data_IF_406528396216
#
_entry.id   IF_406528396216
#
_cell.length_a   1.000
_cell.length_b   1.000
_cell.length_c   1.000
_cell.angle_alpha   90.00
_cell.angle_beta   90.00
_cell.angle_gamma   90.00
#
_symmetry.space_group_name_H-M   'P 1'
#
loop_
_entity.id
_entity.type
_entity.pdbx_description
1 polymer ?
#
# COMPACT_ATOMS: atom_id res chain seq x y z
N UNK A 1 -26.43 20.23 -7.09
CA UNK A 1 -25.97 19.05 -6.40
C UNK A 1 -26.98 17.84 -5.83
N UNK A 2 -26.47 16.69 -5.87
CA UNK A 2 -26.96 15.58 -5.82
C UNK A 2 -27.36 15.61 -4.17
N UNK A 3 -28.50 15.31 -3.07
CA UNK A 3 -28.63 15.53 -1.84
C UNK A 3 -27.89 13.90 -1.61
N UNK A 4 -26.91 14.50 -0.64
CA UNK A 4 -26.19 13.53 0.14
C UNK A 4 -27.24 13.00 1.15
N UNK A 5 -27.46 11.52 1.62
CA UNK A 5 -28.18 10.84 2.13
C UNK A 5 -27.08 9.92 3.32
N UNK A 6 -26.34 10.39 4.53
CA UNK A 6 -25.53 9.80 4.57
C UNK A 6 -26.36 8.27 6.24
N UNK A 7 -27.30 8.28 5.72
CA UNK A 7 -28.41 7.05 7.10
C UNK A 7 -28.04 6.11 6.18
N UNK A 8 -27.95 5.85 4.82
CA UNK A 8 -27.70 4.57 3.73
C UNK A 8 -25.62 4.34 3.71
N UNK A 9 -24.92 4.58 4.57
CA UNK A 9 -23.54 4.37 4.63
C UNK A 9 -23.21 3.41 5.79
N UNK A 10 -22.58 2.55 5.78
CA UNK A 10 -21.80 1.63 7.40
C UNK A 10 -20.69 2.41 7.55
N UNK A 11 -20.55 2.75 8.96
CA UNK A 11 -19.46 3.07 9.31
C UNK A 11 -18.96 1.82 10.44
N UNK A 12 -17.30 1.68 10.27
CA UNK A 12 -16.87 0.96 11.72
C UNK A 12 -15.86 2.02 12.41
N UNK A 13 -16.44 2.50 13.69
CA UNK A 13 -15.31 3.44 14.44
C UNK A 13 -14.76 1.99 15.86
N UNK A 14 -13.27 2.38 15.31
CA UNK A 14 -12.78 1.88 15.84
C UNK A 14 -11.51 2.94 16.46
N UNK A 15 -12.05 2.73 18.58
CA UNK A 15 -11.14 3.30 19.38
C UNK A 15 -11.14 2.69 20.89
N UNK A 16 -9.38 2.29 21.80
CA UNK A 16 -9.71 1.68 22.56
C UNK A 16 -10.55 2.23 23.82
N UNK A 17 -10.60 3.70 23.73
CA UNK A 17 -11.65 4.58 24.72
C UNK A 17 -13.14 4.36 24.52
N UNK A 18 -13.55 4.01 25.83
CA UNK A 18 -15.22 4.00 25.10
C UNK A 18 -15.97 4.49 25.49
N UNK A 19 -15.77 5.94 26.37
CA UNK A 19 -15.95 7.14 26.35
C UNK A 19 -15.94 7.76 25.53
N UNK A 20 -14.48 7.87 24.76
CA UNK A 20 -14.65 8.73 23.65
C UNK A 20 -14.99 7.84 22.08
N UNK A 21 -14.95 6.68 22.31
CA UNK A 21 -15.93 6.21 21.39
C UNK A 21 -17.49 6.42 21.28
N UNK A 22 -18.15 6.35 22.43
CA UNK A 22 -19.44 6.60 22.89
C UNK A 22 -19.38 8.10 22.51
N UNK A 23 -18.48 9.19 22.46
CA UNK A 23 -18.71 10.11 22.52
C UNK A 23 -19.03 11.03 20.79
N UNK A 24 -17.98 9.95 20.24
CA UNK A 24 -17.95 9.80 18.21
C UNK A 24 -19.21 9.02 17.75
N UNK A 25 -19.69 8.11 18.16
CA UNK A 25 -20.76 7.20 18.07
C UNK A 25 -22.12 8.42 18.16
N UNK A 26 -22.28 9.29 19.69
CA UNK A 26 -23.08 10.25 19.37
C UNK A 26 -23.23 11.77 18.20
N UNK A 27 -21.77 11.72 17.85
CA UNK A 27 -21.50 12.91 16.82
C UNK A 27 -21.98 12.06 15.51
N UNK A 28 -21.76 11.06 14.89
CA UNK A 28 -22.19 10.49 13.88
C UNK A 28 -23.45 10.05 13.59
N UNK A 29 -24.44 10.11 15.01
CA UNK A 29 -25.84 10.08 14.84
C UNK A 29 -26.44 11.21 15.01
N UNK A 30 -25.62 11.88 15.43
CA UNK A 30 -25.72 13.47 15.11
C UNK A 30 -25.97 14.13 13.24
N UNK A 31 -25.43 13.51 12.62
CA UNK A 31 -24.86 14.00 11.21
C UNK A 31 -25.69 12.57 10.46
N UNK A 32 -26.75 12.44 11.17
CA UNK A 32 -27.63 11.16 10.44
C UNK A 32 -27.09 10.03 10.16
N UNK A 33 -25.74 9.68 10.49
CA UNK A 33 -25.43 8.34 10.15
C UNK A 33 -26.26 7.04 11.14
N UNK A 34 -26.76 6.30 10.61
CA UNK A 34 -27.56 5.43 11.08
C UNK A 34 -27.07 3.72 11.46
N UNK A 35 -26.36 3.47 10.55
CA UNK A 35 -25.72 2.11 10.79
C UNK A 35 -23.86 2.51 11.18
N UNK A 36 -24.03 2.01 12.48
CA UNK A 36 -21.63 2.58 13.08
C UNK A 36 -22.25 0.91 13.98
N UNK A 37 -20.40 0.58 13.55
CA UNK A 37 -20.55 -0.44 14.28
C UNK A 37 -19.20 -0.14 15.12
N UNK A 38 -19.26 -0.48 16.33
CA UNK A 38 -18.44 -0.04 17.36
C UNK A 38 -17.16 -1.35 17.66
N UNK A 39 -16.09 -1.14 17.89
CA UNK A 39 -15.00 -1.66 18.12
C UNK A 39 -13.77 -1.36 18.80
N UNK A 40 -13.62 -2.10 19.89
CA UNK A 40 -12.22 -1.58 20.68
C UNK A 40 -10.43 -1.60 20.18
N UNK A 41 -10.65 -2.88 19.26
CA UNK A 41 -9.37 -3.07 18.71
C UNK A 41 -8.96 -3.41 17.18
N UNK A 42 -7.70 -3.78 16.64
CA UNK A 42 -7.56 -3.44 15.66
C UNK A 42 -8.07 -5.07 14.71
N UNK A 43 -7.92 -6.24 15.67
CA UNK A 43 -8.44 -7.62 15.37
C UNK A 43 -10.08 -7.26 15.30
N UNK A 44 -10.54 -6.84 16.39
CA UNK A 44 -12.16 -6.69 15.51
C UNK A 44 -12.36 -6.05 14.63
N UNK A 45 -11.59 -4.85 13.80
CA UNK A 45 -11.86 -3.98 12.56
C UNK A 45 -11.47 -5.11 11.63
N UNK A 46 -10.68 -5.96 11.44
CA UNK A 46 -10.47 -7.05 10.62
C UNK A 46 -11.18 -8.18 10.47
N UNK A 47 -12.06 -8.83 12.00
CA UNK A 47 -12.80 -9.83 11.76
C UNK A 47 -14.36 -9.28 11.18
N UNK A 48 -14.86 -7.87 11.77
CA UNK A 48 -15.59 -6.96 11.38
C UNK A 48 -15.85 -6.92 9.61
N UNK A 49 -14.56 -6.91 8.94
CA UNK A 49 -13.91 -6.48 7.68
C UNK A 49 -14.67 -7.29 7.15
N UNK A 50 -14.04 -8.90 7.28
CA UNK A 50 -14.29 -9.97 6.57
C UNK A 50 -15.65 -10.56 7.09
N UNK A 51 -16.78 -10.40 7.53
CA UNK A 51 -17.83 -10.69 7.82
C UNK A 51 -18.43 -9.60 6.59
N UNK A 52 -18.42 -8.04 7.12
CA UNK A 52 -18.92 -7.38 5.70
C UNK A 52 -18.52 -6.00 6.05
N UNK A 53 -17.78 -5.48 4.97
CA UNK A 53 -16.75 -4.48 4.36
C UNK A 53 -18.06 -2.97 4.87
N UNK A 54 -17.03 -2.10 5.49
CA UNK A 54 -17.59 -0.94 5.89
C UNK A 54 -17.62 0.23 4.85
N UNK A 55 -18.68 1.08 4.85
CA UNK A 55 -18.60 2.07 4.00
C UNK A 55 -17.29 3.13 4.39
N UNK A 56 -16.95 3.48 5.14
CA UNK A 56 -15.93 3.40 6.11
C UNK A 56 -15.46 3.29 7.38
N UNK A 57 -14.05 4.11 7.26
CA UNK A 57 -13.63 3.44 8.82
C UNK A 57 -13.20 4.10 9.16
N UNK A 58 -13.71 4.56 10.73
CA UNK A 58 -13.13 5.82 11.61
C UNK A 58 -11.88 4.94 12.56
N UNK A 59 -10.69 5.39 12.87
CA UNK A 59 -10.09 4.76 13.59
C UNK A 59 -8.72 5.31 14.21
N UNK A 60 -8.66 5.29 15.90
CA UNK A 60 -7.86 5.58 16.23
C UNK A 60 -6.73 5.32 15.86
N UNK A 61 -5.31 6.10 16.19
CA UNK A 61 -3.97 5.93 15.48
C UNK A 61 -3.28 5.26 16.06
N UNK A 62 -3.43 5.31 17.42
CA UNK A 62 -3.10 4.26 19.12
C UNK A 62 -3.92 3.60 19.56
N UNK A 63 -3.87 2.20 18.81
CA UNK A 63 -4.68 1.44 19.46
C UNK A 63 -3.52 -0.06 20.57
N UNK A 64 -3.82 0.04 21.18
CA UNK A 64 -3.42 -1.43 22.34
C UNK A 64 -2.79 -2.29 21.62
N UNK A 65 -1.62 -3.03 21.30
CA UNK A 65 -1.50 -4.17 20.72
C UNK A 65 -1.61 -4.29 18.75
N UNK A 66 -2.11 -2.56 18.40
CA UNK A 66 -2.27 -2.72 17.39
C UNK A 66 -1.32 -1.33 16.40
N UNK A 67 -0.67 -1.95 15.30
CA UNK A 67 -0.56 -1.04 14.48
C UNK A 67 -1.19 -0.69 13.12
N UNK A 68 -1.94 0.33 13.63
CA UNK A 68 -3.04 0.84 12.53
C UNK A 68 -2.36 1.09 11.27
N UNK A 69 -1.16 2.18 11.17
CA UNK A 69 -0.64 2.93 10.16
C UNK A 69 -0.09 1.68 9.30
N UNK A 70 0.44 0.78 9.68
CA UNK A 70 0.82 -0.59 9.18
C UNK A 70 -0.19 -1.40 8.58
N UNK A 71 -1.42 -1.34 8.94
CA UNK A 71 -2.82 -2.75 8.52
C UNK A 71 -3.06 -1.18 7.53
N UNK A 72 -3.33 -0.28 7.84
CA UNK A 72 -4.09 0.62 6.52
C UNK A 72 -2.76 0.61 5.25
N UNK A 73 -1.37 0.76 5.42
CA UNK A 73 -0.36 0.54 4.55
C UNK A 73 -0.91 -0.76 4.07
N UNK A 74 -1.29 -1.83 4.50
CA UNK A 74 -1.30 -3.72 3.95
C UNK A 74 -2.21 -3.34 3.32
N UNK A 75 -3.90 -2.74 3.73
CA UNK A 75 -4.58 -2.73 3.29
C UNK A 75 -4.57 -1.83 1.75
N UNK A 76 -3.99 -0.52 1.82
CA UNK A 76 -3.43 -0.10 0.65
C UNK A 76 -2.81 -1.06 -0.76
N UNK A 77 -1.94 -1.54 -0.32
CA UNK A 77 -0.96 -2.82 -1.17
C UNK A 77 -1.60 -3.78 -1.50
N UNK A 78 -3.23 -4.21 -1.20
CA UNK A 78 -3.95 -5.31 -1.27
C UNK A 78 -2.89 -6.41 -0.82
N UNK A 79 -2.65 -6.27 0.59
CA UNK A 79 -2.31 -7.52 0.99
C UNK A 79 -3.20 -8.07 2.50
N UNK A 80 -4.28 -7.60 2.48
CA UNK A 80 -5.70 -7.82 3.50
C UNK A 80 -6.43 -8.14 2.43
N UNK A 81 -7.45 -9.10 2.16
CA UNK A 81 -8.37 -10.12 1.98
C UNK A 81 -9.79 -8.81 2.28
N UNK A 82 -9.61 -7.78 1.44
CA UNK A 82 -10.57 -6.88 1.58
C UNK A 82 -10.38 -5.39 0.75
N UNK A 83 -11.30 -4.58 0.86
CA UNK A 83 -11.40 -3.59 -0.55
C UNK A 83 -9.98 -2.57 0.28
N UNK A 84 -9.37 -2.91 -0.97
CA UNK A 84 -7.68 -1.66 -0.71
C UNK A 84 -8.40 -0.08 -1.13
N UNK A 85 -9.10 0.21 -1.22
CA UNK A 85 -10.23 1.55 -1.54
C UNK A 85 -11.07 2.12 -0.69
N UNK A 86 -11.00 1.59 0.37
CA UNK A 86 -12.49 1.53 1.88
C UNK A 86 -12.00 2.66 2.14
N UNK A 87 -12.58 3.95 2.04
CA UNK A 87 -12.27 5.52 2.66
C UNK A 87 -11.95 5.04 4.45
N UNK A 88 -10.86 5.92 4.86
CA UNK A 88 -10.47 5.99 6.00
C UNK A 88 -9.91 7.33 6.58
N UNK A 89 -10.57 7.33 7.47
CA UNK A 89 -10.19 8.58 8.95
C UNK A 89 -9.74 8.25 9.99
N UNK A 90 -8.19 8.51 10.20
CA UNK A 90 -7.72 8.43 11.20
C UNK A 90 -7.70 9.54 12.19
N UNK A 91 -8.12 9.35 13.17
CA UNK A 91 -7.82 9.90 14.69
C UNK A 91 -7.05 9.75 15.13
N UNK A 92 -6.49 11.08 15.93
CA UNK A 92 -5.11 11.04 16.97
C UNK A 92 -5.85 11.79 18.21
N UNK A 93 -5.09 11.11 19.01
CA UNK A 93 -5.21 12.16 20.52
C UNK A 93 -3.65 13.09 20.72
N UNK A 94 -2.99 12.73 20.29
CA UNK A 94 -1.37 12.96 20.46
C UNK A 94 -0.14 13.65 18.78
N UNK A 95 -1.19 14.63 18.65
CA UNK A 95 -0.05 14.91 16.97
C UNK A 95 0.81 15.11 16.83
N UNK A 96 1.99 14.81 17.10
CA UNK A 96 3.72 14.75 16.78
C UNK A 96 4.16 14.73 15.13
N UNK A 97 4.62 15.38 14.54
CA UNK A 97 5.23 15.53 13.56
C UNK A 97 5.55 14.14 12.89
N UNK A 98 6.09 13.37 13.92
CA UNK A 98 6.20 11.67 13.40
C UNK A 98 5.09 11.16 13.21
N UNK A 99 4.07 10.95 13.89
CA UNK A 99 2.77 10.43 14.41
C UNK A 99 1.84 11.06 12.79
N UNK A 100 1.98 12.49 12.51
CA UNK A 100 1.13 12.57 11.37
C UNK A 100 1.75 11.84 10.58
N UNK A 101 3.41 12.69 10.40
CA UNK A 101 4.02 11.64 9.04
C UNK A 101 3.55 10.24 8.70
N UNK A 102 3.32 9.36 9.62
CA UNK A 102 2.94 8.02 9.53
C UNK A 102 1.49 7.56 9.59
N UNK A 103 0.94 8.18 9.69
CA UNK A 103 -0.79 8.22 9.62
C UNK A 103 -1.08 8.77 8.12
N UNK A 104 -0.30 9.72 7.97
CA UNK A 104 -0.46 9.86 6.12
C UNK A 104 0.26 9.60 5.73
N UNK A 105 1.60 8.67 5.51
CA UNK A 105 2.35 7.93 4.95
C UNK A 105 1.79 6.47 4.58
N UNK A 106 0.93 6.12 5.81
CA UNK A 106 -0.05 4.76 5.68
C UNK A 106 -0.86 4.58 4.63
N UNK A 107 -1.29 5.86 4.06
CA UNK A 107 -2.17 6.00 2.83
C UNK A 107 -3.65 6.54 3.38
N UNK A 108 -4.55 6.60 4.76
CA UNK A 108 -5.34 7.43 5.39
C UNK A 108 -5.71 8.32 4.22
N UNK A 109 -7.10 8.56 4.18
CA UNK A 109 -7.57 9.57 3.59
C UNK A 109 -7.77 11.13 4.39
N UNK A 110 -7.54 10.68 5.15
CA UNK A 110 -8.07 11.92 6.35
C UNK A 110 -7.43 11.92 7.89
N UNK A 111 -7.40 12.91 8.89
CA UNK A 111 -6.84 12.66 9.78
C UNK A 111 -7.34 14.08 10.85
N UNK A 112 -7.61 13.72 11.56
CA UNK A 112 -8.73 14.38 12.66
C UNK A 112 -7.94 14.46 13.77
N UNK A 113 -7.52 15.34 14.47
CA UNK A 113 -7.33 15.70 15.94
C UNK A 113 -8.30 15.54 17.15
N UNK A 114 -7.89 15.09 18.32
CA UNK A 114 -8.94 14.71 19.47
C UNK A 114 -8.58 15.84 20.39
N UNK A 115 -9.49 16.63 21.10
CA UNK A 115 -10.79 16.80 20.48
C UNK A 115 -11.09 17.48 19.10
N UNK A 116 -12.47 16.69 19.08
CA UNK A 116 -13.06 16.80 17.68
C UNK A 116 -14.62 17.66 18.00
N UNK A 117 -15.26 18.43 17.25
CA UNK A 117 -16.62 18.49 16.60
C UNK A 117 -17.54 17.56 15.72
N UNK A 118 -18.81 17.75 15.65
CA UNK A 118 -19.59 16.98 15.05
C UNK A 118 -19.82 17.77 13.95
N UNK A 119 -19.13 18.76 13.66
CA UNK A 119 -19.11 19.48 12.49
C UNK A 119 -17.56 19.06 11.43
N UNK A 120 -16.55 19.21 12.46
CA UNK A 120 -15.48 18.88 11.58
C UNK A 120 -15.30 17.19 11.58
N UNK A 121 -16.02 16.30 11.72
CA UNK A 121 -15.97 14.86 11.60
C UNK A 121 -16.99 15.55 9.96
N UNK A 122 -18.61 15.74 10.19
CA UNK A 122 -18.80 15.82 8.78
C UNK A 122 -18.39 16.54 7.76
N UNK A 123 -17.60 17.39 8.06
CA UNK A 123 -16.95 18.39 7.24
C UNK A 123 -15.63 17.18 6.21
N UNK A 124 -15.10 16.18 7.08
CA UNK A 124 -13.98 15.12 6.25
C UNK A 124 -14.97 13.93 5.90
N UNK A 125 -15.87 13.96 6.65
CA UNK A 125 -16.66 12.68 5.76
C UNK A 125 -17.38 13.22 4.14
N UNK A 126 -18.10 14.70 4.38
CA UNK A 126 -18.37 14.94 3.10
C UNK A 126 -17.50 15.48 2.52
N UNK A 127 -16.22 15.90 2.77
CA UNK A 127 -15.06 15.75 1.76
C UNK A 127 -15.18 14.50 0.83
N UNK A 128 -14.38 13.35 1.64
CA UNK A 128 -14.36 12.04 0.87
C UNK A 128 -15.87 11.97 0.13
N UNK A 129 -17.14 12.06 0.22
CA UNK A 129 -17.87 11.70 -0.14
C UNK A 129 -17.50 12.73 -2.05
N UNK A 130 -17.80 13.69 -1.57
CA UNK A 130 -18.02 15.00 -3.10
C UNK A 130 -16.58 15.28 -3.93
N UNK A 131 -15.39 14.71 -2.85
CA UNK A 131 -14.07 15.33 -3.59
C UNK A 131 -13.18 14.59 -3.04
N UNK A 132 -13.36 12.96 -2.88
CA UNK A 132 -12.15 12.25 -2.90
C UNK A 132 -10.60 12.46 -3.34
N UNK A 133 -9.44 12.57 -2.78
CA UNK A 133 -8.60 12.92 -3.32
C UNK A 133 -7.80 11.96 -4.44
N UNK A 134 -7.75 12.10 -5.56
CA UNK A 134 -7.30 10.65 -6.31
C UNK A 134 -6.02 10.04 -5.51
N UNK A 135 -6.11 8.80 -6.29
CA UNK A 135 -4.68 8.02 -5.30
C UNK A 135 -3.02 8.51 -6.53
N UNK A 136 -2.03 8.18 -5.45
CA UNK A 136 -0.57 8.13 -6.41
C UNK A 136 -0.09 7.10 -5.88
N UNK A 137 0.34 6.21 -7.11
CA UNK A 137 1.33 4.90 -7.11
C UNK A 137 2.85 5.51 -6.85
N UNK A 138 4.03 5.11 -5.69
CA UNK A 138 5.05 5.25 -5.82
C UNK A 138 5.71 3.62 -5.56
N UNK A 139 6.89 3.43 -5.44
CA UNK A 139 7.65 2.16 -5.31
C UNK A 139 7.26 1.99 -3.65
N UNK A 140 7.01 3.07 -2.68
CA UNK A 140 6.36 3.00 -1.16
C UNK A 140 4.81 3.18 -0.89
N UNK A 141 4.46 3.86 -1.69
CA UNK A 141 3.01 4.79 -0.77
C UNK A 141 2.63 4.00 -2.44
N UNK A 142 0.85 3.51 -1.80
CA UNK A 142 -0.12 3.63 -2.11
C UNK A 142 -1.47 4.44 -1.35
N UNK A 143 -2.06 5.62 -2.04
CA UNK A 143 -2.57 6.49 -1.31
C UNK A 143 -3.27 7.83 -2.13
N UNK A 144 -3.87 8.67 -1.16
CA UNK A 144 -4.51 9.81 -1.82
C UNK A 144 -3.42 10.57 -1.78
N UNK A 145 -3.70 11.70 -3.23
CA UNK A 145 -2.38 12.34 -3.64
C UNK A 145 -2.23 13.67 -2.42
N UNK A 146 -0.70 13.94 -1.87
CA UNK A 146 -0.40 14.74 -0.73
C UNK A 146 0.60 16.25 -1.51
N UNK A 147 -0.04 15.77 -2.96
CA UNK A 147 0.49 17.15 -3.53
C UNK A 147 -0.43 18.30 -3.57
N UNK A 148 0.46 19.74 -3.32
CA UNK A 148 -0.59 20.56 -3.35
C UNK A 148 -0.85 21.04 -4.89
N UNK A 149 -1.62 22.12 -4.66
CA UNK A 149 -1.74 22.34 -6.33
C UNK A 149 -0.89 23.42 -6.86
N UNK A 150 0.29 23.90 -5.86
CA UNK A 150 1.32 24.49 -6.45
C UNK A 150 2.37 23.72 -6.54
N UNK A 151 2.44 22.11 -6.24
CA UNK A 151 3.81 21.45 -6.39
C UNK A 151 3.82 21.03 -7.49
N UNK A 152 5.40 21.77 -8.07
CA UNK A 152 5.94 21.28 -9.43
C UNK A 152 5.48 20.23 -10.10
N UNK A 153 4.69 19.92 -11.39
CA UNK A 153 4.55 18.86 -11.96
C UNK A 153 5.32 17.84 -11.79
N UNK A 154 4.86 16.53 -11.05
CA UNK A 154 4.93 15.57 -10.70
C UNK A 154 4.76 14.05 -11.81
N UNK A 155 5.49 13.90 -12.51
CA UNK A 155 4.87 13.02 -13.48
C UNK A 155 4.44 11.42 -13.13
N UNK A 156 3.82 11.46 -11.82
CA UNK A 156 3.56 10.65 -11.35
C UNK A 156 1.78 11.10 -11.73
N UNK A 157 1.22 9.66 -12.17
CA UNK A 157 -0.11 9.15 -12.70
C UNK A 157 -1.07 9.95 -11.33
N UNK A 158 -1.89 10.46 -11.44
CA UNK A 158 -3.38 10.62 -10.61
C UNK A 158 -4.55 9.34 -11.15
N UNK A 159 -4.58 8.80 -10.20
CA UNK A 159 -5.96 7.73 -10.20
C UNK A 159 -7.02 7.79 -9.41
N UNK A 160 -8.08 8.32 -10.16
CA UNK A 160 -9.49 7.94 -9.30
C UNK A 160 -9.70 6.36 -9.13
N UNK A 161 -9.86 6.26 -7.98
CA UNK A 161 -10.29 5.09 -6.96
C UNK A 161 -11.55 4.67 -6.95
N UNK A 162 -12.50 3.86 -6.90
CA UNK A 162 -13.51 3.19 -7.01
C UNK A 162 -14.12 3.79 -5.36
N UNK A 163 -15.12 4.37 -4.85
CA UNK A 163 -15.89 4.62 -3.83
C UNK A 163 -17.05 4.59 -3.20
N UNK A 164 -17.33 3.49 -2.30
CA UNK A 164 -18.52 2.87 -2.33
C UNK A 164 -19.33 3.62 -1.26
N UNK A 165 -18.12 4.82 -0.80
CA UNK A 165 -19.04 5.48 0.47
C UNK A 165 -19.74 6.61 -0.39
N UNK A 166 -19.20 7.13 -1.84
CA UNK A 166 -19.97 8.70 -2.74
C UNK A 166 -21.32 7.54 -3.00
N UNK A 167 -20.93 6.34 -3.80
CA UNK A 167 -21.91 5.48 -4.56
C UNK A 167 -23.01 5.70 -3.27
N UNK A 168 -23.26 4.75 -2.39
CA UNK A 168 -24.33 4.82 -1.30
C UNK A 168 -24.60 6.25 -0.83
N UNK A 169 -24.36 7.42 -0.35
CA UNK A 169 -24.27 8.61 0.04
C UNK A 169 -25.05 9.40 -1.37
N UNK A 170 -25.12 9.00 -2.44
CA UNK A 170 -25.71 9.90 -3.39
C UNK A 170 -26.44 8.68 -4.19
N UNK A 171 -27.02 7.54 -3.51
CA UNK A 171 -28.28 6.94 -4.08
C UNK A 171 -27.83 5.65 -5.34
N UNK A 172 -26.55 5.83 -5.58
CA UNK A 172 -26.19 4.78 -7.01
C UNK A 172 -25.77 3.52 -6.27
N UNK A 173 -26.41 2.47 -6.93
CA UNK A 173 -26.71 1.17 -6.52
C UNK A 173 -25.21 0.20 -7.35
N UNK A 174 -24.30 0.29 -7.13
CA UNK A 174 -22.85 -0.21 -7.67
C UNK A 174 -22.85 -1.64 -7.10
N UNK A 175 -23.31 -2.26 -6.36
CA UNK A 175 -23.11 -4.16 -6.01
C UNK A 175 -22.02 -4.62 -7.04
N UNK A 176 -22.55 -5.25 -7.56
CA UNK A 176 -21.40 -6.11 -8.22
C UNK A 176 -20.54 -5.31 -9.33
N UNK A 177 -20.94 -4.40 -10.19
CA UNK A 177 -20.18 -2.88 -11.03
C UNK A 177 -18.72 -2.35 -9.85
N UNK A 178 -19.53 -2.02 -8.61
CA UNK A 178 -18.20 -1.88 -7.72
C UNK A 178 -17.51 -2.81 -7.51
N UNK A 179 -17.76 -3.65 -7.46
CA UNK A 179 -16.57 -5.29 -6.97
C UNK A 179 -15.79 -5.25 -8.27
N UNK A 180 -16.21 -5.21 -9.54
CA UNK A 180 -15.63 -5.49 -10.78
C UNK A 180 -15.14 -3.99 -10.83
N UNK A 181 -14.55 -2.54 -10.30
CA UNK A 181 -14.04 -1.25 -10.25
C UNK A 181 -13.25 -1.85 -9.13
N UNK A 182 -13.44 -1.99 -8.65
CA UNK A 182 -12.17 -2.21 -7.53
C UNK A 182 -11.19 -3.74 -8.27
N UNK A 183 -11.21 -4.56 -8.73
CA UNK A 183 -10.45 -5.16 -8.99
C UNK A 183 -9.77 -4.91 -10.10
N UNK A 184 -10.03 -4.42 -11.52
CA UNK A 184 -9.84 -3.47 -12.46
C UNK A 184 -8.49 -2.60 -11.85
N UNK A 185 -8.81 -1.41 -10.97
CA UNK A 185 -8.18 -0.60 -10.57
C UNK A 185 -6.85 -1.55 -9.57
N UNK A 186 -7.11 -2.25 -8.95
CA UNK A 186 -6.27 -3.38 -8.69
C UNK A 186 -5.27 -4.16 -9.49
N UNK A 187 -5.36 -4.59 -10.45
CA UNK A 187 -5.27 -4.95 -11.64
C UNK A 187 -3.94 -3.69 -12.21
N UNK A 188 -4.33 -2.46 -12.15
CA UNK A 188 -3.92 -1.12 -13.13
C UNK A 188 -2.73 -0.99 -11.73
N UNK A 189 -2.88 -0.69 -10.51
CA UNK A 189 -2.40 -0.53 -9.74
C UNK A 189 -1.04 -1.57 -9.76
N UNK A 190 -1.11 -2.90 -9.60
CA UNK A 190 -0.51 -3.76 -9.88
C UNK A 190 0.27 -3.70 -11.02
N UNK A 191 -0.02 -3.58 -11.77
CA UNK A 191 1.18 -3.45 -13.19
C UNK A 191 1.64 -2.11 -13.40
N UNK A 192 1.46 -0.66 -12.40
CA UNK A 192 2.28 0.52 -11.93
C UNK A 192 3.59 0.23 -10.77
N UNK A 193 3.03 -0.55 -10.04
CA UNK A 193 3.97 -1.03 -9.41
C UNK A 193 4.97 -1.91 -9.75
N UNK A 194 4.89 -3.04 -10.08
CA UNK A 194 5.47 -3.85 -11.12
C UNK A 194 6.76 -3.08 -11.95
N UNK A 195 6.25 -2.27 -12.88
CA UNK A 195 7.31 -0.90 -13.36
C UNK A 195 7.82 0.05 -12.42
N UNK A 196 7.16 0.37 -11.35
CA UNK A 196 8.75 1.04 -10.47
C UNK A 196 9.45 0.09 -9.49
N UNK A 197 8.81 -1.29 -9.57
CA UNK A 197 9.51 -2.37 -8.93
C UNK A 197 10.67 -2.87 -9.62
N UNK A 198 10.55 -2.88 -10.70
CA UNK A 198 11.87 -2.89 -11.61
C UNK A 198 13.21 -1.96 -11.76
N UNK A 199 12.64 -0.28 -11.57
CA UNK A 199 13.28 1.27 -11.71
C UNK A 199 14.14 1.10 -10.29
N UNK A 200 13.72 0.20 -8.88
CA UNK A 200 13.67 0.09 -7.63
C UNK A 200 14.82 -0.72 -8.09
N UNK A 201 14.40 -2.06 -7.96
CA UNK A 201 15.61 -3.28 -8.20
C UNK A 201 17.04 -2.70 -9.27
N UNK A 202 17.33 -2.19 -10.09
CA UNK A 202 18.31 -1.80 -10.76
C UNK A 202 19.06 -0.34 -9.76
N UNK A 203 18.01 0.51 -9.30
CA UNK A 203 18.66 1.22 -7.93
C UNK A 203 19.35 1.30 -7.10
N UNK A 204 18.60 -0.15 -6.47
CA UNK A 204 19.09 -0.67 -5.67
C UNK A 204 20.33 -1.74 -5.53
N UNK A 205 20.50 -2.07 -6.62
CA UNK A 205 21.74 -3.08 -7.37
C UNK A 205 22.83 -1.94 -7.48
N UNK A 206 22.93 -1.18 -8.18
CA UNK A 206 24.12 -0.03 -8.58
C UNK A 206 24.25 0.48 -7.29
N UNK A 207 24.14 0.06 -5.99
CA UNK A 207 24.14 1.04 -4.56
C UNK A 207 25.42 -0.33 -3.93
N UNK A 208 24.09 -1.76 -4.08
CA UNK A 208 24.78 -2.96 -2.93
C UNK A 208 26.13 -2.95 -3.77
N UNK A 209 25.80 -3.36 -5.29
CA UNK A 209 27.18 -4.09 -5.58
C UNK A 209 28.18 -3.70 -5.34
N UNK A 210 28.48 -2.54 -5.92
CA UNK A 210 29.97 -1.80 -5.51
C UNK A 210 30.73 -1.57 -4.10
N UNK A 211 29.57 -1.61 -3.21
CA UNK A 211 29.59 -1.46 -1.76
C UNK A 211 30.24 -2.14 -1.06
N UNK A 212 29.45 -3.79 -1.86
CA UNK A 212 29.81 -5.38 -0.94
C UNK A 212 30.84 -5.90 -2.03
N UNK A 213 31.53 -5.11 -3.26
CA UNK A 213 32.86 -5.39 -3.81
C UNK A 213 34.24 -4.91 -2.95
N UNK A 214 33.56 -4.30 -2.63
CA UNK A 214 34.94 -3.14 -2.34
C UNK A 214 35.25 -3.16 -0.02
N UNK A 215 33.95 -4.07 0.27
CA UNK A 215 33.86 -4.43 1.14
C UNK A 215 33.10 -3.39 2.52
N UNK A 216 32.23 -2.32 1.63
CA UNK A 216 31.79 -1.10 2.67
C UNK A 216 30.43 -1.40 2.79
N UNK A 217 30.58 -2.35 4.10
CA UNK A 217 29.20 -2.50 4.80
C UNK A 217 28.87 -1.61 5.74
N UNK A 218 27.46 -0.54 5.15
CA UNK A 218 26.77 0.55 5.89
C UNK A 218 25.72 0.26 6.51
N UNK A 219 24.82 0.91 7.14
CA UNK A 219 23.58 0.77 7.57
C UNK A 219 23.02 0.79 6.31
N UNK A 220 23.10 1.89 5.52
CA UNK A 220 22.66 2.55 4.46
C UNK A 220 22.59 0.73 3.31
N UNK A 221 23.66 0.31 3.51
CA UNK A 221 23.66 -1.15 2.57
C UNK A 221 22.86 -2.20 2.84
N UNK A 222 22.87 -2.32 4.48
CA UNK A 222 21.81 -3.11 4.82
C UNK A 222 20.75 -3.20 4.75
N UNK A 223 20.57 -1.47 5.10
CA UNK A 223 18.79 -1.30 4.71
C UNK A 223 18.48 -1.64 3.21
N UNK A 224 19.08 -1.18 2.16
CA UNK A 224 19.34 -1.39 0.63
C UNK A 224 19.12 -2.90 0.75
N UNK A 225 19.74 -3.49 1.05
CA UNK A 225 19.35 -4.92 1.06
C UNK A 225 18.12 -5.71 1.39
N UNK A 226 17.79 -5.37 2.34
CA UNK A 226 16.68 -5.69 3.06
C UNK A 226 15.11 -5.42 2.28
N UNK A 227 15.76 -3.39 1.75
CA UNK A 227 14.57 -3.15 0.58
C UNK A 227 14.24 -4.23 -0.56
N UNK A 228 15.40 -4.61 -0.94
CA UNK A 228 15.47 -5.39 -2.45
C UNK A 228 14.66 -7.06 -2.34
N UNK A 229 14.93 -7.65 -0.95
CA UNK A 229 14.63 -8.64 -0.75
C UNK A 229 12.68 -7.88 -0.65
N UNK A 230 12.35 -7.35 0.41
CA UNK A 230 11.07 -6.44 0.44
C UNK A 230 10.72 -6.44 -1.09
N UNK A 231 11.17 -5.67 -2.39
CA UNK A 231 11.12 -5.40 -3.35
C UNK A 231 10.89 -6.46 -4.37
N UNK A 232 11.40 -7.66 -4.20
CA UNK A 232 11.64 -9.22 -5.09
C UNK A 232 10.40 -9.52 -4.32
N UNK A 233 9.68 -9.75 -3.07
CA UNK A 233 8.70 -10.53 -2.21
C UNK A 233 7.65 -9.74 -2.98
N UNK A 234 7.38 -8.72 -3.13
CA UNK A 234 6.00 -7.87 -2.98
C UNK A 234 5.86 -7.99 -4.85
N UNK A 235 6.84 -7.91 -5.45
CA UNK A 235 6.55 -8.10 -6.73
C UNK A 235 6.49 -9.67 -7.19
N UNK A 236 6.70 -10.59 -6.40
CA UNK A 236 6.50 -11.93 -7.12
C UNK A 236 5.20 -12.47 -6.55
N UNK A 237 4.38 -11.47 -5.62
CA UNK A 237 3.02 -11.48 -4.95
C UNK A 237 2.52 -11.23 -6.14
N UNK A 238 2.52 -10.13 -6.72
CA UNK A 238 1.67 -9.30 -7.86
C UNK A 238 1.79 -10.06 -9.34
N UNK A 239 2.67 -10.49 -9.55
CA UNK A 239 3.02 -11.40 -10.96
C UNK A 239 2.18 -12.29 -11.80
N UNK A 240 1.84 -12.63 -10.48
CA UNK A 240 0.32 -13.79 -10.88
C UNK A 240 -0.59 -13.69 -11.64
N UNK A 241 -0.89 -14.03 -13.05
CA UNK A 241 -2.16 -13.41 -13.85
C UNK A 241 -1.56 -12.40 -14.41
N UNK A 242 -0.46 -12.01 -14.30
CA UNK A 242 -0.12 -10.83 -15.51
C UNK A 242 0.48 -11.28 -16.58
N UNK A 243 0.88 -10.04 -17.39
CA UNK A 243 2.04 -10.43 -18.61
C UNK A 243 3.48 -11.14 -18.22
N UNK A 244 3.53 -10.34 -17.38
CA UNK A 244 5.31 -10.61 -16.46
C UNK A 244 4.94 -11.75 -15.24
N UNK A 245 4.36 -12.61 -15.09
CA UNK A 245 4.55 -14.48 -15.04
C UNK A 245 5.52 -14.86 -14.53
N UNK A 246 6.30 -15.07 -16.49
CA UNK A 246 7.20 -15.12 -16.40
C UNK A 246 8.20 -14.82 -15.22
N UNK A 247 8.56 -14.03 -15.12
CA UNK A 247 9.30 -12.70 -13.95
C UNK A 247 9.46 -13.82 -12.49
N UNK A 248 8.48 -14.44 -12.20
CA UNK A 248 8.14 -14.64 -11.03
C UNK A 248 9.64 -15.81 -10.65
N UNK A 249 10.23 -16.37 -11.14
CA UNK A 249 11.39 -17.23 -10.75
C UNK A 249 12.45 -16.34 -10.69
N UNK A 250 12.83 -15.40 -11.42
CA UNK A 250 13.96 -14.25 -11.48
C UNK A 250 13.38 -13.51 -10.04
N UNK A 251 11.96 -13.44 -9.70
CA UNK A 251 12.08 -12.72 -8.50
C UNK A 251 12.02 -13.62 -7.14
N UNK A 252 11.90 -15.05 -7.36
CA UNK A 252 12.37 -16.04 -6.40
C UNK A 252 13.84 -16.21 -5.87
N UNK A 253 14.60 -16.20 -7.34
CA UNK A 253 15.84 -15.67 -7.31
C UNK A 253 16.69 -15.06 -6.66
N UNK A 254 16.06 -13.74 -6.54
CA UNK A 254 16.38 -12.35 -6.22
C UNK A 254 16.26 -12.76 -4.76
N UNK A 255 14.92 -12.52 -4.30
CA UNK A 255 14.99 -13.27 -2.96
C UNK A 255 15.48 -14.03 -2.14
N UNK A 256 16.34 -15.42 -2.31
CA UNK A 256 17.34 -15.94 -1.98
C UNK A 256 18.78 -15.64 -2.10
N UNK A 257 19.07 -15.11 -2.79
CA UNK A 257 20.42 -14.51 -3.40
C UNK A 257 20.68 -13.31 -2.08
N UNK A 258 19.29 -12.20 -2.03
CA UNK A 258 19.16 -11.27 -0.79
C UNK A 258 19.20 -11.68 0.78
N UNK A 259 18.74 -12.89 0.46
CA UNK A 259 18.32 -13.76 2.13
C UNK A 259 19.64 -14.19 2.04
N UNK A 260 20.29 -14.52 1.70
CA UNK A 260 21.95 -15.30 1.57
C UNK A 260 22.77 -14.18 2.01
N UNK A 261 22.82 -12.85 1.14
CA UNK A 261 23.56 -11.64 1.04
C UNK A 261 23.37 -11.06 2.76
N UNK A 262 21.91 -10.85 3.45
CA UNK A 262 21.92 -10.45 4.45
C UNK A 262 22.03 -11.04 5.46
N UNK A 263 22.03 -12.02 5.27
CA UNK A 263 22.77 -13.22 6.32
C UNK A 263 23.96 -12.92 7.04
N UNK A 264 24.76 -12.78 5.98
CA UNK A 264 26.43 -12.35 6.40
C UNK A 264 26.85 -10.84 4.94
N UNK A 265 26.71 -9.79 5.18
CA UNK A 265 27.32 -8.84 4.71
C UNK A 265 28.29 -8.97 4.40
N UNK A 266 29.15 -8.82 5.56
CA UNK A 266 30.60 -8.83 6.00
C UNK A 266 31.46 -9.44 4.80
N UNK A 267 30.87 -10.87 4.41
CA UNK A 267 31.73 -11.75 3.76
C UNK A 267 30.75 -12.81 2.89
N UNK A 268 30.05 -11.66 2.52
CA UNK A 268 29.60 -11.92 1.08
C UNK A 268 30.36 -12.34 -0.18
N UNK A 269 30.08 -13.96 -0.52
CA UNK A 269 30.71 -14.48 -1.90
C UNK A 269 30.67 -13.55 -3.08
N UNK A 270 32.19 -13.43 -4.27
CA UNK A 270 31.57 -12.76 -5.21
C UNK A 270 30.66 -13.78 -6.37
N UNK A 271 30.46 -14.75 -6.14
CA UNK A 271 29.37 -15.57 -6.55
C UNK A 271 28.33 -15.09 -6.15
N UNK A 272 27.45 -14.67 -5.28
CA UNK A 272 26.30 -13.91 -4.45
C UNK A 272 25.77 -12.59 -4.77
N UNK A 273 27.81 -11.81 -5.11
CA UNK A 273 27.09 -10.52 -5.88
C UNK A 273 27.16 -10.40 -7.20
N UNK A 274 27.83 -11.21 -8.07
CA UNK A 274 27.46 -11.62 -9.16
C UNK A 274 26.11 -11.64 -9.67
N UNK A 275 25.68 -13.14 -8.86
CA UNK A 275 23.90 -13.49 -9.19
C UNK A 275 22.91 -12.75 -8.90
N UNK A 276 23.57 -11.12 -7.89
CA UNK A 276 22.63 -10.78 -7.57
C UNK A 276 22.19 -9.31 -8.33
N UNK A 277 23.36 -9.01 -8.87
CA UNK A 277 23.67 -8.38 -10.53
C UNK A 277 23.10 -8.74 -11.87
N UNK A 278 23.32 -10.33 -11.58
CA UNK A 278 22.47 -11.01 -13.02
C UNK A 278 21.06 -10.97 -13.11
N UNK A 279 20.74 -11.32 -12.09
CA UNK A 279 19.56 -11.84 -11.72
C UNK A 279 18.46 -10.48 -11.97
N UNK A 280 19.34 -9.31 -10.99
CA UNK A 280 18.41 -7.82 -10.93
C UNK A 280 18.39 -7.10 -12.88
N UNK A 281 19.51 -7.75 -13.37
CA UNK A 281 19.47 -7.04 -14.79
C UNK A 281 18.56 -7.94 -15.62
N UNK A 282 18.62 -8.83 -15.52
CA UNK A 282 17.54 -10.08 -16.24
C UNK A 282 15.91 -9.77 -15.57
N UNK A 283 15.45 -9.45 -14.29
CA UNK A 283 14.05 -8.48 -14.01
C UNK A 283 13.96 -7.29 -14.45
N UNK A 284 14.19 -6.53 -15.03
CA UNK A 284 14.57 -5.31 -15.36
C UNK A 284 13.91 -5.50 -16.87
N UNK A 285 14.56 -6.52 -17.69
CA UNK A 285 14.75 -6.50 -18.78
C UNK A 285 13.60 -7.33 -18.97
N UNK A 286 12.92 -8.17 -18.48
CA UNK A 286 11.50 -9.00 -17.87
C UNK A 286 11.30 -7.96 -18.27
N UNK A 287 10.58 -6.83 -16.96
CA UNK A 287 9.48 -6.07 -17.04
C UNK A 287 9.44 -5.08 -18.20
N UNK A 288 10.58 -4.66 -19.06
CA UNK A 288 10.54 -3.89 -20.16
C UNK A 288 10.32 -4.88 -21.14
N UNK A 289 10.58 -5.79 -21.31
CA UNK A 289 10.04 -6.52 -22.82
C UNK A 289 8.59 -7.07 -23.31
N UNK A 290 8.19 -7.31 -21.93
CA UNK A 290 6.73 -7.85 -21.76
C UNK A 290 6.70 -9.21 -21.77
N UNK A 291 8.07 -9.68 -22.58
CA UNK A 291 7.98 -11.17 -23.14
C UNK A 291 8.90 -12.32 -22.34
N UNK A 292 8.18 -13.28 -22.28
CA UNK A 292 9.15 -14.42 -21.60
C UNK A 292 10.45 -15.00 -22.35
N UNK A 293 10.18 -14.88 -23.48
CA UNK A 293 11.96 -15.15 -24.81
C UNK A 293 13.25 -15.02 -24.32
N UNK A 294 13.01 -13.39 -24.03
CA UNK A 294 14.65 -12.38 -23.74
C UNK A 294 14.76 -13.00 -22.12
N UNK A 295 13.46 -13.28 -21.28
CA UNK A 295 14.34 -13.33 -20.05
C UNK A 295 14.93 -14.72 -19.62
N UNK A 296 14.35 -15.46 -20.35
CA UNK A 296 14.48 -16.93 -20.28
C UNK A 296 16.14 -17.45 -21.13
N UNK A 297 16.46 -16.15 -22.01
CA UNK A 297 17.68 -16.95 -22.71
C UNK A 297 18.62 -16.05 -22.07
N UNK A 298 18.38 -15.06 -21.28
CA UNK A 298 19.72 -14.65 -19.95
C UNK A 298 19.59 -15.44 -19.45
N UNK A 299 18.93 -16.04 -18.46
CA UNK A 299 19.15 -17.04 -17.54
C UNK A 299 19.63 -18.12 -17.63
N UNK A 300 19.39 -19.04 -19.09
CA UNK A 300 20.32 -19.84 -19.80
C UNK A 300 21.43 -19.60 -20.08
N UNK A 301 21.64 -18.19 -20.66
CA UNK A 301 22.82 -18.03 -20.99
C UNK A 301 24.37 -18.05 -19.85
N UNK A 302 23.71 -17.79 -18.54
CA UNK A 302 24.52 -17.25 -17.36
C UNK A 302 24.62 -18.77 -16.41
N UNK A 303 24.10 -20.13 -16.60
CA UNK A 303 23.68 -20.80 -16.19
C UNK A 303 24.65 -22.35 -16.77
N UNK A 304 25.06 -21.57 -17.97
CA UNK A 304 25.80 -22.70 -19.20
C UNK A 304 27.62 -22.12 -18.92
N UNK A 305 28.04 -22.06 -17.89
CA UNK A 305 29.43 -20.89 -17.81
C UNK A 305 30.21 -22.03 -16.82
N UNK A 306 29.26 -23.20 -15.95
CA UNK A 306 30.21 -23.79 -15.42
C UNK A 306 30.38 -25.71 -16.32
N UNK A 307 30.35 -25.54 -17.67
CA UNK A 307 31.14 -26.28 -17.93
C UNK A 307 31.93 -26.42 -19.29
N UNK A 308 33.05 -25.80 -19.71
CA UNK A 308 33.91 -26.09 -20.15
C UNK A 308 35.57 -25.60 -19.61
#
# INVERSE_FOLDING_TARGET
MKKINLSRINVLLCDPDHAYRSSIYGMLRGIEIENISQVANLTEVQQKMAISMPDLLITESNIPNGDVCKFIHRLRHNNEDADPFLPIITLTAEPTPEIVRAIVNSGSDDLLTKPMSAAQLSERIIGIIQARKPFVVTSDYIGPTRRKSSDRESNVPLIDVPNNLQDKATGVSSGKNYQQAVDDMVNEINLQKLDRYAFQIGYLTERIVPALRVNEVTDEIRDHVKRMGYVASDAMRRLGGTKYDHVSNLCQALIKVTTDIHRDLENTSEKNISLLEQVSAAIQIGFESGTAQTAQKIVDSLGGSDNA
#
